data_IF_921060286797
#
_entry.id   IF_921060286797
#
_cell.length_a   1.000
_cell.length_b   1.000
_cell.length_c   1.000
_cell.angle_alpha   90.00
_cell.angle_beta   90.00
_cell.angle_gamma   90.00
#
_symmetry.space_group_name_H-M   'P 1'
#
loop_
_entity.id
_entity.type
_entity.pdbx_description
1 polymer ?
#
# COMPACT_ATOMS: atom_id res chain seq x y z
N UNK A 1 -9.53 -13.21 41.02
CA UNK A 1 -8.99 -11.44 40.53
C UNK A 1 -10.00 -11.39 39.50
N UNK A 2 -10.85 -10.28 39.27
CA UNK A 2 -11.89 -10.24 38.27
C UNK A 2 -11.07 -10.12 36.99
N UNK A 3 -11.38 -10.71 35.94
CA UNK A 3 -11.25 -10.72 34.68
C UNK A 3 -12.17 -9.22 33.98
N UNK A 4 -12.01 -8.16 33.81
CA UNK A 4 -12.73 -7.41 32.83
C UNK A 4 -12.93 -7.60 30.97
N UNK A 5 -13.81 -7.53 30.98
CA UNK A 5 -14.20 -6.64 29.10
C UNK A 5 -13.96 -7.96 28.12
N UNK A 6 -14.18 -8.73 27.49
CA UNK A 6 -14.80 -9.43 26.34
C UNK A 6 -14.11 -8.43 25.25
N UNK A 7 -13.43 -9.16 24.54
CA UNK A 7 -12.50 -8.84 23.25
C UNK A 7 -13.77 -8.52 21.77
N UNK A 8 -14.15 -7.68 22.18
CA UNK A 8 -15.46 -6.95 20.74
C UNK A 8 -14.54 -6.30 20.03
N UNK A 9 -13.36 -6.20 19.11
CA UNK A 9 -13.05 -5.28 18.22
C UNK A 9 -12.40 -5.63 16.92
N UNK A 10 -12.77 -4.94 15.74
CA UNK A 10 -12.82 -5.23 14.66
C UNK A 10 -11.31 -4.76 14.37
N UNK A 11 -10.23 -5.94 14.34
CA UNK A 11 -8.66 -5.06 14.08
C UNK A 11 -8.52 -4.99 12.43
N UNK A 12 -8.01 -3.55 12.00
CA UNK A 12 -7.94 -3.21 10.72
C UNK A 12 -6.17 -3.19 10.51
N UNK A 13 -5.78 -4.01 10.24
CA UNK A 13 -4.31 -3.80 10.19
C UNK A 13 -3.67 -2.90 8.80
N UNK A 14 -3.14 -1.85 9.82
CA UNK A 14 -2.13 -0.95 8.88
C UNK A 14 -0.97 -1.49 7.68
N UNK A 15 -0.91 -2.35 7.07
CA UNK A 15 -0.37 -3.11 6.97
C UNK A 15 -1.02 -4.21 5.83
N UNK A 16 -1.37 -3.89 4.67
CA UNK A 16 -2.15 -4.80 4.00
C UNK A 16 -1.63 -6.15 2.97
N UNK A 17 -0.28 -6.22 3.40
CA UNK A 17 0.39 -7.34 2.96
C UNK A 17 0.43 -8.87 3.69
N UNK A 18 0.04 -8.72 4.45
CA UNK A 18 -0.73 -9.90 5.49
C UNK A 18 -1.58 -10.84 5.64
N UNK A 19 -2.98 -9.73 5.55
CA UNK A 19 -4.19 -10.16 6.17
C UNK A 19 -5.12 -10.17 4.52
N UNK A 20 -5.13 -11.27 4.07
CA UNK A 20 -6.67 -12.04 3.98
C UNK A 20 -8.04 -11.99 4.09
N UNK A 21 -7.94 -11.01 5.02
CA UNK A 21 -9.64 -10.73 5.71
C UNK A 21 -10.65 -10.23 4.43
N UNK A 22 -11.61 -11.00 4.57
CA UNK A 22 -12.59 -9.79 3.87
C UNK A 22 -12.80 -8.27 5.09
N UNK A 23 -12.13 -7.55 4.08
CA UNK A 23 -12.38 -6.01 4.77
C UNK A 23 -13.26 -5.43 5.54
N UNK A 24 -14.61 -6.23 5.55
CA UNK A 24 -15.56 -6.56 6.38
C UNK A 24 -15.60 -7.09 8.17
N UNK A 25 -14.64 -7.93 7.63
CA UNK A 25 -14.91 -9.05 8.86
C UNK A 25 -13.93 -9.10 10.23
N UNK A 26 -14.64 -9.41 11.34
CA UNK A 26 -14.21 -8.99 12.59
C UNK A 26 -12.63 -10.12 12.56
N UNK A 27 -11.59 -9.57 13.25
CA UNK A 27 -10.95 -10.54 13.55
C UNK A 27 -10.84 -11.13 14.55
N UNK A 28 -11.47 -12.68 14.60
CA UNK A 28 -11.62 -13.67 15.34
C UNK A 28 -10.25 -14.45 15.99
N UNK A 29 -10.20 -15.48 16.83
CA UNK A 29 -9.20 -15.73 17.51
C UNK A 29 -8.89 -17.02 16.45
N UNK A 30 -9.80 -17.86 15.24
CA UNK A 30 -8.92 -18.79 14.55
C UNK A 30 -8.52 -17.90 13.51
N UNK A 31 -8.63 -16.34 12.92
CA UNK A 31 -8.10 -16.13 12.32
C UNK A 31 -6.83 -15.42 12.25
N UNK A 32 -6.49 -15.17 13.70
CA UNK A 32 -5.38 -14.43 14.53
C UNK A 32 -4.45 -15.95 14.43
N UNK A 33 -4.97 -16.86 14.85
CA UNK A 33 -3.95 -17.99 14.64
C UNK A 33 -3.46 -18.45 13.30
N UNK A 34 -4.22 -18.34 11.98
CA UNK A 34 -4.11 -18.60 10.79
C UNK A 34 -3.38 -17.27 10.21
N UNK A 35 -3.41 -16.18 10.91
CA UNK A 35 -2.43 -15.24 10.60
C UNK A 35 -0.94 -15.06 11.26
N UNK A 36 -0.93 -15.96 12.10
CA UNK A 36 0.24 -16.09 13.26
C UNK A 36 1.03 -16.84 12.84
N UNK A 37 0.48 -17.79 11.70
CA UNK A 37 0.57 -19.36 11.54
C UNK A 37 0.40 -20.35 12.74
N UNK A 38 0.08 -20.31 13.69
CA UNK A 38 0.40 -20.68 14.81
C UNK A 38 -0.77 -21.25 15.11
N UNK A 39 -0.90 -22.50 16.03
CA UNK A 39 -2.09 -23.37 16.50
C UNK A 39 -2.27 -22.51 17.89
N UNK A 40 -1.37 -21.93 18.73
CA UNK A 40 -1.38 -21.42 19.95
C UNK A 40 -1.64 -19.60 19.83
N UNK A 41 -3.24 -19.55 20.59
CA UNK A 41 -3.62 -18.08 20.97
C UNK A 41 -2.72 -17.06 22.04
N UNK A 42 -1.94 -17.82 22.78
CA UNK A 42 -1.04 -16.66 23.68
C UNK A 42 -0.54 -16.42 22.51
N UNK A 43 0.68 -17.08 21.27
CA UNK A 43 1.74 -17.01 20.72
C UNK A 43 0.87 -15.57 19.72
N UNK A 44 -0.12 -16.07 19.01
CA UNK A 44 -0.59 -15.05 18.21
C UNK A 44 -0.83 -13.85 18.83
N UNK A 45 -1.37 -13.90 19.66
CA UNK A 45 -1.86 -12.76 20.64
C UNK A 45 -0.25 -11.78 21.19
N UNK A 46 0.46 -12.43 21.72
CA UNK A 46 2.11 -12.09 21.53
C UNK A 46 2.65 -11.02 20.43
N UNK A 47 2.05 -11.66 19.08
CA UNK A 47 2.68 -11.04 18.26
C UNK A 47 2.18 -9.96 17.41
N UNK A 48 0.92 -9.87 17.79
CA UNK A 48 -0.33 -9.05 17.86
C UNK A 48 -0.13 -7.49 18.87
N UNK A 49 0.45 -7.61 19.99
CA UNK A 49 0.22 -6.91 20.47
C UNK A 49 1.96 -5.78 20.63
N UNK A 50 2.89 -7.10 20.02
CA UNK A 50 4.22 -6.53 19.69
C UNK A 50 4.14 -5.50 18.12
N UNK A 51 2.93 -6.04 17.43
CA UNK A 51 3.39 -5.04 16.11
C UNK A 51 2.35 -3.70 16.61
N UNK A 52 1.47 -3.93 17.45
CA UNK A 52 0.68 -2.53 17.67
C UNK A 52 1.84 -1.17 19.00
N UNK A 53 2.42 -2.29 19.67
CA UNK A 53 3.66 -2.04 20.50
C UNK A 53 4.73 -0.95 19.39
N UNK A 54 4.81 -1.88 18.33
CA UNK A 54 5.48 -1.05 17.19
C UNK A 54 5.23 -0.07 16.18
N UNK A 55 3.90 0.52 16.91
CA UNK A 55 3.48 1.34 15.65
C UNK A 55 2.85 0.64 14.19
N UNK A 56 3.19 -0.54 14.08
CA UNK A 56 2.67 -1.34 12.46
C UNK A 56 1.30 -1.51 12.54
N UNK A 57 0.51 -1.65 13.84
CA UNK A 57 -1.05 -2.10 13.70
C UNK A 57 -2.20 -1.10 14.55
N UNK A 58 -2.82 -0.84 14.25
CA UNK A 58 -3.72 -0.31 15.12
C UNK A 58 -5.40 -0.97 15.14
N UNK A 59 -5.84 -0.76 16.36
CA UNK A 59 -7.45 -1.60 16.24
C UNK A 59 -8.09 -0.48 16.16
N UNK A 60 -9.38 -0.48 15.07
CA UNK A 60 -10.30 0.49 15.30
C UNK A 60 -12.05 -0.49 15.60
N UNK A 61 -12.28 0.84 16.80
CA UNK A 61 -13.56 -0.09 17.83
C UNK A 61 -14.92 -0.15 16.93
N UNK A 62 -14.81 0.42 15.52
CA UNK A 62 -16.02 0.34 14.13
C UNK A 62 -14.87 -0.06 13.21
N UNK A 63 -15.65 -0.95 12.29
CA UNK A 63 -15.21 -1.29 10.58
C UNK A 63 -14.76 0.17 10.42
N UNK A 64 -13.93 0.49 9.75
CA UNK A 64 -13.56 1.99 9.29
C UNK A 64 -14.39 1.65 7.99
N UNK A 65 -15.72 2.41 7.55
CA UNK A 65 -16.66 2.66 7.21
C UNK A 65 -16.23 3.49 5.75
N UNK A 66 -14.96 4.26 6.12
CA UNK A 66 -14.01 4.60 5.17
C UNK A 66 -13.06 3.65 4.20
N UNK A 67 -14.12 3.18 3.51
CA UNK A 67 -13.54 2.38 2.00
C UNK A 67 -13.60 3.68 1.56
N UNK A 68 -12.41 4.12 0.82
CA UNK A 68 -12.22 5.30 0.07
C UNK A 68 -13.08 4.79 -1.11
N UNK A 69 -14.10 5.80 -1.44
CA UNK A 69 -14.72 6.00 -2.44
C UNK A 69 -13.75 5.61 -3.67
N UNK A 70 -13.71 4.37 -3.97
CA UNK A 70 -13.00 3.88 -5.07
C UNK A 70 -13.19 4.82 -6.16
N UNK A 71 -12.88 6.05 -7.02
CA UNK A 71 -13.54 6.70 -7.68
C UNK A 71 -11.71 7.79 -8.24
N UNK A 72 -11.64 7.77 -9.65
CA UNK A 72 -10.43 8.75 -9.79
C UNK A 72 -10.59 10.22 -8.86
N UNK A 73 -11.22 10.86 -8.71
CA UNK A 73 -11.40 11.96 -7.70
C UNK A 73 -11.01 11.65 -6.12
N UNK A 74 -11.58 10.46 -6.11
CA UNK A 74 -11.23 9.96 -4.33
C UNK A 74 -10.01 10.09 -4.36
N UNK A 75 -9.00 9.40 -5.34
CA UNK A 75 -7.42 9.07 -5.09
C UNK A 75 -6.98 10.32 -5.16
N UNK A 76 -7.29 11.54 -6.83
CA UNK A 76 -6.63 12.27 -6.92
C UNK A 76 -6.68 13.47 -5.10
N UNK A 77 -7.19 13.30 -4.66
CA UNK A 77 -7.46 14.15 -3.34
C UNK A 77 -6.27 13.63 -2.01
N UNK A 78 -6.22 12.27 -2.34
CA UNK A 78 -5.19 11.47 -1.33
C UNK A 78 -3.81 11.90 -1.98
N UNK A 79 -3.58 11.86 -3.70
CA UNK A 79 -2.40 11.55 -3.87
C UNK A 79 -1.94 13.51 -4.11
N UNK A 80 -2.58 13.78 -3.69
CA UNK A 80 -2.22 15.44 -3.44
C UNK A 80 -0.98 15.45 -2.52
N UNK A 81 -1.62 14.80 -1.26
CA UNK A 81 -0.93 14.67 0.25
C UNK A 81 0.39 14.12 0.35
N UNK A 82 0.58 12.75 -0.87
CA UNK A 82 1.76 12.21 -0.85
C UNK A 82 2.80 12.93 -1.22
N UNK A 83 3.04 14.13 -1.80
CA UNK A 83 3.97 14.53 -2.71
C UNK A 83 3.79 16.26 -1.78
N UNK A 84 4.97 16.76 -1.21
CA UNK A 84 5.28 17.99 -1.27
C UNK A 84 5.12 19.17 -2.32
N UNK A 85 5.37 18.75 -3.28
CA UNK A 85 5.10 19.63 -4.96
C UNK A 85 3.04 19.40 -4.96
N UNK A 86 2.50 18.70 -4.29
CA UNK A 86 1.31 18.28 -4.72
C UNK A 86 0.88 17.20 -5.85
N UNK A 87 1.86 16.66 -6.24
CA UNK A 87 1.99 16.80 -8.03
C UNK A 87 2.45 14.73 -7.66
N UNK A 88 1.60 13.84 -8.06
CA UNK A 88 1.77 12.68 -7.97
C UNK A 88 0.37 11.61 -9.25
N UNK A 89 0.73 10.26 -9.14
CA UNK A 89 0.02 9.60 -10.57
C UNK A 89 0.14 8.40 -9.87
N UNK A 90 -1.34 7.67 -10.31
CA UNK A 90 -0.91 6.58 -9.72
C UNK A 90 -1.58 5.65 -11.10
N UNK A 91 -0.25 4.72 -11.60
CA UNK A 91 0.04 3.64 -12.97
C UNK A 91 0.10 2.20 -12.15
N UNK A 92 -0.65 1.83 -13.76
CA UNK A 92 -0.39 0.08 -13.56
C UNK A 92 0.56 -0.50 -14.20
N UNK A 93 1.11 -1.94 -14.62
CA UNK A 93 2.06 -2.18 -14.52
C UNK A 93 2.30 -1.84 -16.31
N UNK A 94 0.95 -1.43 -17.08
CA UNK A 94 1.52 -1.47 -18.63
C UNK A 94 1.19 0.02 -18.98
N UNK A 95 1.84 1.14 -17.98
CA UNK A 95 1.66 2.47 -18.16
C UNK A 95 0.63 3.40 -18.39
N UNK A 96 -0.42 2.71 -18.19
CA UNK A 96 -1.78 3.52 -17.93
C UNK A 96 -2.32 4.36 -16.21
N UNK A 97 -2.36 5.50 -16.79
CA UNK A 97 -2.70 6.20 -15.02
C UNK A 97 -3.98 6.16 -14.87
N UNK A 98 -4.65 5.74 -13.74
CA UNK A 98 -5.77 5.86 -13.31
C UNK A 98 -6.75 7.28 -12.61
N UNK A 99 -5.36 7.94 -11.99
CA UNK A 99 -5.59 8.82 -10.67
C UNK A 99 -4.34 9.93 -11.03
N UNK A 100 -4.40 10.87 -11.05
CA UNK A 100 -3.28 12.25 -12.05
C UNK A 100 -3.86 13.29 -10.49
N UNK A 101 -2.79 13.61 -9.93
CA UNK A 101 -3.08 15.41 -9.29
C UNK A 101 -1.32 16.14 -9.71
N UNK A 102 -1.53 16.97 -10.23
CA UNK A 102 -0.76 17.96 -10.32
C UNK A 102 -0.14 17.93 -11.57
N UNK A 103 -0.04 17.20 -12.79
CA UNK A 103 0.62 16.81 -13.81
C UNK A 103 -0.87 17.01 -15.08
N UNK A 104 -0.38 18.01 -16.31
CA UNK A 104 -1.40 17.87 -17.11
C UNK A 104 -0.99 16.56 -18.03
N UNK A 105 -2.71 16.57 -18.72
CA UNK A 105 -2.41 14.39 -19.09
C UNK A 105 -1.16 14.53 -20.33
N UNK A 106 -0.84 15.01 -20.93
CA UNK A 106 0.16 14.89 -21.72
C UNK A 106 1.06 14.35 -21.02
N UNK A 107 1.73 15.32 -19.86
CA UNK A 107 2.50 14.79 -19.18
C UNK A 107 2.57 13.62 -17.98
N UNK A 108 1.20 13.60 -17.66
CA UNK A 108 0.96 12.49 -17.04
C UNK A 108 0.82 11.02 -17.82
N UNK A 109 0.58 11.26 -19.09
CA UNK A 109 0.62 9.72 -19.97
C UNK A 109 2.35 9.56 -20.14
N UNK A 110 3.45 10.42 -20.37
CA UNK A 110 4.58 10.55 -20.68
C UNK A 110 5.64 9.84 -19.04
N UNK A 111 4.49 10.57 -18.32
CA UNK A 111 5.18 9.90 -16.37
C UNK A 111 5.09 8.30 -16.98
N UNK A 112 3.48 8.24 -16.61
CA UNK A 112 3.00 6.71 -16.46
C UNK A 112 3.82 5.81 -17.54
N UNK A 113 4.22 6.08 -18.44
CA UNK A 113 4.95 5.53 -19.45
C UNK A 113 6.35 4.77 -19.00
N UNK A 114 7.21 6.03 -18.63
CA UNK A 114 8.50 6.10 -18.03
C UNK A 114 8.33 5.28 -17.00
N UNK A 115 7.28 5.16 -15.82
CA UNK A 115 7.76 4.69 -14.66
C UNK A 115 7.42 3.49 -15.04
N UNK A 116 6.71 2.80 -15.37
CA UNK A 116 6.46 1.54 -15.83
C UNK A 116 7.49 1.08 -16.58
N UNK A 117 8.37 1.58 -17.92
CA UNK A 117 9.83 0.56 -17.88
C UNK A 117 10.52 0.98 -17.51
N UNK A 118 10.99 1.80 -16.27
CA UNK A 118 12.01 2.37 -15.67
C UNK A 118 11.80 1.25 -14.27
N UNK A 119 10.72 0.66 -13.77
CA UNK A 119 10.01 -0.15 -12.80
C UNK A 119 10.39 -2.30 -13.26
N UNK A 120 10.52 -1.69 -15.08
CA UNK A 120 10.37 -3.52 -15.96
C UNK A 120 11.89 -3.17 -15.85
N UNK A 121 12.64 -2.46 -15.96
CA UNK A 121 13.92 -2.32 -16.15
C UNK A 121 14.86 -2.73 -14.87
N UNK A 122 14.02 -2.24 -13.58
CA UNK A 122 15.08 -2.74 -12.83
C UNK A 122 15.12 -3.83 -11.61
N UNK A 123 13.30 -4.39 -12.66
CA UNK A 123 12.94 -5.96 -12.07
C UNK A 123 13.66 -6.81 -12.87
N UNK A 124 14.12 -6.56 -14.10
CA UNK A 124 14.58 -7.03 -14.93
C UNK A 124 16.40 -7.28 -14.55
N UNK A 125 16.68 -6.62 -13.47
CA UNK A 125 17.75 -6.44 -12.95
C UNK A 125 17.94 -6.80 -11.87
N UNK A 126 17.00 -7.34 -11.11
CA UNK A 126 16.56 -7.90 -9.64
C UNK A 126 17.79 -8.33 -8.88
N UNK A 127 18.11 -9.53 -9.77
CA UNK A 127 19.26 -9.83 -9.28
C UNK A 127 20.61 -9.45 -8.72
N UNK A 128 21.01 -8.66 -9.43
CA UNK A 128 22.16 -7.87 -9.20
C UNK A 128 21.74 -7.21 -8.22
N UNK A 129 20.84 -6.47 -8.68
CA UNK A 129 20.36 -4.89 -6.99
C UNK A 129 20.45 -5.95 -6.08
N UNK A 130 19.58 -7.40 -5.54
CA UNK A 130 19.45 -7.34 -4.60
C UNK A 130 20.46 -8.56 -3.91
N UNK A 131 21.18 -9.24 -4.68
CA UNK A 131 22.25 -10.38 -4.30
C UNK A 131 23.75 -9.24 -4.37
N UNK A 132 24.21 -8.57 -5.40
CA UNK A 132 25.45 -8.25 -5.46
C UNK A 132 25.34 -7.07 -4.88
N UNK A 133 24.76 -6.18 -4.99
CA UNK A 133 24.68 -4.81 -4.51
C UNK A 133 24.00 -5.03 -2.91
N UNK A 134 23.18 -5.62 -3.05
CA UNK A 134 22.67 -5.94 -0.55
C UNK A 134 21.31 -4.47 -0.97
N UNK A 135 20.99 -4.14 -2.06
CA UNK A 135 19.90 -3.41 -2.27
C UNK A 135 18.70 -3.49 -2.44
N UNK A 136 17.83 -3.52 -1.13
CA UNK A 136 16.39 -4.28 -0.80
C UNK A 136 15.07 -3.73 -1.43
N UNK A 137 15.46 -2.14 -1.38
CA UNK A 137 14.48 -0.80 -1.83
C UNK A 137 14.03 -1.21 -3.68
N UNK A 138 12.88 -1.04 -3.39
CA UNK A 138 12.82 -1.12 -4.90
C UNK A 138 12.02 0.16 -5.69
N UNK A 139 12.31 1.40 -4.77
CA UNK A 139 11.84 2.32 -5.20
C UNK A 139 13.20 2.89 -6.21
N UNK A 140 12.84 3.85 -7.32
CA UNK A 140 13.80 4.37 -8.14
C UNK A 140 12.94 5.94 -8.39
N UNK A 141 14.48 6.67 -9.18
CA UNK A 141 14.05 8.00 -8.69
C UNK A 141 14.89 8.64 -9.59
N UNK A 142 14.60 10.04 -10.03
CA UNK A 142 15.41 11.26 -11.38
C UNK A 142 15.82 11.74 -9.85
N UNK A 143 17.20 11.96 -9.72
CA UNK A 143 17.49 12.97 -8.35
C UNK A 143 17.93 14.47 -9.71
N UNK A 144 17.86 15.52 -8.79
CA UNK A 144 19.19 16.48 -8.65
C UNK A 144 20.08 16.47 -8.85
N UNK A 145 20.97 17.43 -9.21
CA UNK A 145 22.91 17.32 -8.62
C UNK A 145 22.90 17.35 -7.18
N UNK A 146 21.91 17.78 -6.60
CA UNK A 146 22.39 17.62 -4.90
C UNK A 146 21.80 16.49 -4.50
N UNK A 147 21.30 15.46 -5.47
CA UNK A 147 20.91 14.18 -4.95
C UNK A 147 19.45 14.34 -3.98
N UNK A 148 18.89 15.25 -4.47
CA UNK A 148 17.19 15.23 -4.13
C UNK A 148 16.59 14.65 -5.07
N UNK A 149 15.35 14.36 -4.88
CA UNK A 149 14.57 13.56 -5.71
C UNK A 149 13.37 14.32 -6.41
N UNK A 150 13.90 14.66 -7.76
CA UNK A 150 12.51 15.37 -8.43
C UNK A 150 11.42 14.48 -8.56
N UNK A 151 11.39 13.07 -9.05
CA UNK A 151 10.40 12.47 -9.71
C UNK A 151 11.00 10.73 -8.66
N UNK A 152 10.07 10.11 -8.18
CA UNK A 152 10.23 8.84 -7.61
C UNK A 152 9.25 8.18 -8.08
N UNK A 153 9.78 6.50 -8.62
CA UNK A 153 8.56 5.93 -8.93
C UNK A 153 8.71 4.45 -7.86
N UNK A 154 7.77 4.37 -7.34
CA UNK A 154 7.41 3.25 -6.16
C UNK A 154 6.61 2.33 -7.02
N UNK A 155 6.96 1.01 -6.67
CA UNK A 155 6.47 -0.15 -7.14
C UNK A 155 5.83 -0.89 -5.98
N UNK A 156 4.42 -0.85 -6.06
CA UNK A 156 3.32 -1.25 -5.16
C UNK A 156 2.73 -2.83 -5.34
N UNK A 157 3.46 -3.88 -4.52
CA UNK A 157 2.68 -5.43 -5.11
C UNK A 157 1.62 -5.37 -3.96
N UNK A 158 0.12 -5.74 -4.71
CA UNK A 158 -0.81 -6.00 -3.70
C UNK A 158 -1.53 -6.91 -4.42
N UNK A 159 -1.90 -7.78 -3.89
CA UNK A 159 -2.15 -9.28 -4.15
C UNK A 159 -1.64 -9.66 -5.42
N UNK A 160 -2.63 -9.53 -6.86
CA UNK A 160 -1.43 -10.12 -8.30
C UNK A 160 -1.35 -8.92 -8.91
N UNK A 161 -1.70 -7.66 -8.35
CA UNK A 161 -2.24 -6.74 -9.13
C UNK A 161 -0.21 -5.56 -8.74
N UNK A 162 0.11 -4.98 -9.71
CA UNK A 162 1.27 -4.23 -9.98
C UNK A 162 1.05 -2.70 -10.22
N UNK A 163 0.85 -2.16 -9.17
CA UNK A 163 0.60 -0.26 -8.85
C UNK A 163 2.06 0.33 -8.67
N UNK A 164 2.15 1.48 -9.30
CA UNK A 164 3.65 2.23 -9.28
C UNK A 164 2.63 3.37 -8.99
N UNK A 165 3.44 3.87 -7.95
CA UNK A 165 3.01 5.45 -7.15
C UNK A 165 3.88 6.24 -7.50
N UNK A 166 3.51 7.40 -9.07
CA UNK A 166 4.56 8.18 -9.04
C UNK A 166 4.73 9.35 -8.28
N UNK A 167 5.62 10.07 -7.34
CA UNK A 167 5.87 11.50 -6.76
C UNK A 167 6.52 12.35 -7.29
N UNK A 168 6.27 13.74 -7.39
CA UNK A 168 7.30 14.34 -7.64
C UNK A 168 7.85 15.07 -6.44
N UNK A 169 9.26 15.48 -6.36
CA UNK A 169 9.00 16.18 -5.19
C UNK A 169 9.90 15.02 -4.03
N UNK A 170 9.59 15.72 -3.08
CA UNK A 170 9.68 14.68 -1.97
C UNK A 170 8.50 13.95 -1.04
N UNK A 171 8.73 12.50 -1.44
CA UNK A 171 7.80 11.72 -1.23
C UNK A 171 7.29 12.02 0.37
N UNK A 172 5.45 11.99 0.63
CA UNK A 172 5.32 11.82 1.81
C UNK A 172 4.44 10.42 2.20
N UNK A 173 5.67 9.58 2.54
CA UNK A 173 4.87 8.01 2.28
C UNK A 173 4.27 8.17 3.72
N UNK A 174 5.08 8.57 4.74
CA UNK A 174 4.75 8.43 6.15
C UNK A 174 3.81 8.91 6.94
N UNK A 175 2.76 9.07 5.67
CA UNK A 175 1.36 9.42 6.20
C UNK A 175 0.02 8.72 6.48
N UNK A 176 -1.23 9.39 6.79
CA UNK A 176 -2.46 8.62 6.36
C UNK A 176 -2.62 8.47 5.46
N UNK A 177 -2.74 9.43 4.58
CA UNK A 177 -2.70 9.53 3.24
C UNK A 177 -2.38 8.32 2.44
N UNK A 178 -1.22 7.79 2.49
CA UNK A 178 -0.48 6.95 1.96
C UNK A 178 -1.23 5.24 2.50
N UNK A 179 -1.77 5.26 3.77
CA UNK A 179 -1.83 4.15 4.17
C UNK A 179 -3.66 4.11 3.39
N UNK A 180 -4.09 5.13 3.39
CA UNK A 180 -5.60 5.23 3.05
C UNK A 180 -5.35 4.70 1.36
N UNK A 181 -4.48 5.21 0.53
CA UNK A 181 -4.27 4.78 -0.43
C UNK A 181 -3.76 3.30 -1.19
N UNK A 182 -3.57 2.93 0.04
CA UNK A 182 -2.56 1.76 0.03
C UNK A 182 -4.34 0.79 0.30
N UNK A 183 -4.74 0.95 1.18
CA UNK A 183 -6.08 0.36 1.08
C UNK A 183 -6.99 0.52 0.17
N UNK A 184 -7.52 1.43 -0.06
CA UNK A 184 -8.56 1.85 -1.43
C UNK A 184 -7.95 0.95 -2.73
N UNK A 185 -6.51 0.76 -3.22
CA UNK A 185 -6.14 -0.19 -4.29
C UNK A 185 -6.09 -1.76 -3.98
N UNK A 186 -6.30 -2.15 -2.25
CA UNK A 186 -6.17 -2.96 -2.08
C UNK A 186 -7.79 -3.95 -2.11
N UNK A 187 -9.01 -2.53 -1.99
CA UNK A 187 -10.15 -3.10 -2.12
C UNK A 187 -10.68 -3.15 -4.14
N UNK A 188 -9.92 -2.16 -4.66
CA UNK A 188 -9.92 -2.18 -6.29
C UNK A 188 -9.28 -4.44 -6.49
N UNK A 189 -8.29 -4.16 -6.00
CA UNK A 189 -7.49 -5.58 -6.32
C UNK A 189 -8.50 -6.89 -5.51
N UNK A 190 -9.13 -6.70 -4.59
CA UNK A 190 -10.54 -7.48 -4.24
C UNK A 190 -11.48 -7.81 -5.32
N UNK A 191 -11.88 -6.84 -5.44
CA UNK A 191 -13.29 -6.94 -6.28
C UNK A 191 -13.10 -7.34 -7.91
N UNK A 192 -11.87 -7.67 -8.28
CA UNK A 192 -11.36 -8.18 -9.68
C UNK A 192 -11.18 -9.99 -9.15
N UNK A 193 -11.07 -9.97 -8.05
CA UNK A 193 -10.92 -11.61 -7.43
C UNK A 193 -12.48 -12.34 -7.09
N UNK A 194 -13.46 -11.23 -7.40
CA UNK A 194 -14.86 -11.93 -6.60
C UNK A 194 -15.01 -12.28 -8.66
N UNK A 195 -14.84 -11.86 -9.57
CA UNK A 195 -14.93 -11.79 -11.07
C UNK A 195 -14.46 -13.38 -11.45
N UNK A 196 -14.11 -14.32 -10.94
CA UNK A 196 -13.34 -15.48 -11.73
C UNK A 196 -13.55 -16.36 -11.06
N UNK A 197 -15.01 -16.47 -11.41
CA UNK A 197 -16.19 -17.84 -11.35
C UNK A 197 -17.47 -18.01 -11.52
N UNK A 198 -17.41 -18.28 -12.92
CA UNK A 198 -18.55 -18.53 -13.90
C UNK A 198 -18.01 -19.59 -14.68
#
# INVERSE_FOLDING_TARGET
MQYPAQVTAPAVCYWPIFFRPDINSRLTEDRLKQWAETDDVHTALNLLYRLQRLEFLYGEAKPSSQLVKVTSDGFENILGQLSDSHKALLVDQDGFYFANVGFNHETAEEVANLASEATRLTEKHSLLIKNNLNIYNNAIGICDPAGQSELTFFPLYIGNTKNILVTAGLPLLNSEAFVTMVRGLYVLAGEDIHVVNE
#
